data_IF_744908981674
#
_entry.id   IF_744908981674
#
_cell.length_a   1.000
_cell.length_b   1.000
_cell.length_c   1.000
_cell.angle_alpha   90.00
_cell.angle_beta   90.00
_cell.angle_gamma   90.00
#
_symmetry.space_group_name_H-M   'P 1'
#
loop_
_entity.id
_entity.type
_entity.pdbx_description
1 polymer ?
#
# COMPACT_ATOMS: atom_id res chain seq x y z
N UNK A 1 16.77 13.62 -5.27
CA UNK A 1 16.21 12.83 -3.91
C UNK A 1 17.31 12.76 -3.47
N UNK A 2 16.32 13.30 -1.96
CA UNK A 2 16.65 12.97 -0.95
C UNK A 2 16.84 11.78 0.23
N UNK A 3 17.48 10.51 0.45
CA UNK A 3 16.85 9.62 1.25
C UNK A 3 16.72 9.79 2.54
N UNK A 4 15.92 9.07 2.71
CA UNK A 4 14.62 9.36 3.80
C UNK A 4 14.50 7.77 4.86
N UNK A 5 14.96 8.10 6.03
CA UNK A 5 14.85 7.01 7.13
C UNK A 5 13.43 6.74 7.65
N UNK A 6 13.00 5.70 8.25
CA UNK A 6 11.63 5.61 9.03
C UNK A 6 10.23 6.48 8.88
N UNK A 7 10.05 7.07 9.31
CA UNK A 7 8.53 7.93 9.01
C UNK A 7 9.24 9.38 8.74
N UNK A 8 10.21 9.65 8.75
CA UNK A 8 10.86 11.04 8.80
C UNK A 8 10.35 11.44 7.58
N UNK A 9 9.66 12.88 7.21
CA UNK A 9 9.28 12.95 5.96
C UNK A 9 7.96 12.30 5.46
N UNK A 10 7.28 10.97 6.09
CA UNK A 10 5.67 10.69 5.55
C UNK A 10 4.75 11.26 5.11
N UNK A 11 4.76 12.75 5.85
CA UNK A 11 3.72 13.38 5.34
C UNK A 11 3.34 14.36 3.87
N UNK A 12 4.69 14.25 3.72
CA UNK A 12 5.27 14.62 2.84
C UNK A 12 4.95 14.34 1.28
N UNK A 13 5.09 13.16 1.41
CA UNK A 13 5.66 11.66 0.77
C UNK A 13 3.61 11.12 0.17
N UNK A 14 3.21 11.34 1.39
CA UNK A 14 1.60 10.78 1.20
C UNK A 14 0.96 12.40 0.50
N UNK A 15 1.42 13.19 0.63
CA UNK A 15 0.70 14.51 -0.23
C UNK A 15 0.91 14.48 -1.31
N UNK A 16 2.43 13.80 -1.53
CA UNK A 16 2.79 14.27 -3.01
C UNK A 16 1.82 12.95 -3.85
N UNK A 17 2.38 11.90 -3.58
CA UNK A 17 1.35 10.96 -3.88
C UNK A 17 -0.03 10.64 -4.08
N UNK A 18 -0.86 11.69 -3.17
CA UNK A 18 -2.06 11.96 -3.41
C UNK A 18 -2.22 13.08 -4.60
N UNK A 19 -1.37 13.87 -4.94
CA UNK A 19 -1.59 14.28 -5.91
C UNK A 19 -0.91 13.62 -7.21
N UNK A 20 0.01 12.71 -7.46
CA UNK A 20 0.18 11.92 -7.96
C UNK A 20 -1.18 10.89 -8.96
N UNK A 21 -1.50 10.54 -7.79
CA UNK A 21 -3.01 9.58 -8.27
C UNK A 21 -3.89 10.01 -9.02
N UNK A 22 -3.98 11.54 -8.40
CA UNK A 22 -5.24 12.21 -8.84
C UNK A 22 -6.53 11.79 -8.39
N UNK A 23 -7.46 12.06 -9.40
CA UNK A 23 -9.19 11.66 -8.92
C UNK A 23 -9.35 10.30 -9.99
N UNK A 24 -8.09 10.10 -10.51
CA UNK A 24 -8.30 8.45 -11.89
C UNK A 24 -8.76 7.20 -10.63
N UNK A 25 -8.40 7.41 -9.17
CA UNK A 25 -8.63 5.95 -8.55
C UNK A 25 -8.77 6.57 -7.08
N UNK A 26 -10.29 7.09 -7.15
CA UNK A 26 -10.63 7.81 -5.79
C UNK A 26 -10.22 6.41 -4.53
N UNK A 27 -10.44 5.80 -4.78
CA UNK A 27 -10.39 4.57 -3.60
C UNK A 27 -9.07 4.72 -2.66
N UNK A 28 -7.89 5.01 -3.54
CA UNK A 28 -6.51 4.73 -2.88
C UNK A 28 -6.11 6.39 -2.79
N UNK A 29 -6.58 7.35 -3.66
CA UNK A 29 -6.73 8.84 -3.41
C UNK A 29 -7.12 8.75 -2.11
N UNK A 30 -8.26 7.86 -1.42
CA UNK A 30 -8.84 8.36 -0.46
C UNK A 30 -8.29 7.26 0.87
N UNK A 31 -7.60 6.94 0.54
CA UNK A 31 -6.99 5.69 1.59
C UNK A 31 -5.29 6.85 1.55
N UNK A 32 -5.00 7.31 0.93
CA UNK A 32 -3.51 7.79 0.75
C UNK A 32 -4.18 9.35 1.80
N UNK A 33 -5.30 10.04 1.75
CA UNK A 33 -5.56 11.05 2.87
C UNK A 33 -5.90 10.69 4.09
N UNK A 34 -6.71 9.65 4.16
CA UNK A 34 -6.38 9.33 5.76
C UNK A 34 -5.75 8.39 6.23
N UNK A 35 -4.74 7.70 5.61
CA UNK A 35 -3.26 7.43 6.42
C UNK A 35 -2.79 8.47 6.43
N UNK A 36 -2.42 9.69 5.61
CA UNK A 36 -1.75 10.95 6.24
C UNK A 36 -2.25 11.67 7.75
N UNK A 37 -4.14 11.39 7.83
CA UNK A 37 -4.75 11.75 9.28
C UNK A 37 -4.48 10.82 10.13
N UNK A 38 -4.42 9.57 9.82
CA UNK A 38 -4.01 8.60 10.92
C UNK A 38 -2.64 8.10 11.17
N UNK A 39 -1.64 8.86 10.51
CA UNK A 39 -0.27 8.36 10.95
C UNK A 39 0.28 9.71 11.12
N UNK A 40 0.12 11.15 10.22
CA UNK A 40 0.48 12.07 10.76
C UNK A 40 -0.20 13.31 11.01
N UNK A 41 -1.51 13.04 11.06
CA UNK A 41 -2.55 14.02 12.14
C UNK A 41 -2.23 14.65 13.62
N UNK A 42 -2.62 15.78 13.78
CA UNK A 42 -3.00 15.78 14.78
C UNK A 42 -3.63 14.79 16.39
N UNK A 43 -4.49 14.15 15.23
CA UNK A 43 -5.35 12.64 15.91
C UNK A 43 -4.52 11.67 15.40
N UNK A 44 -3.46 11.26 15.23
CA UNK A 44 -2.95 10.39 15.06
C UNK A 44 -3.15 9.65 15.88
N UNK A 45 -2.89 8.03 15.58
CA UNK A 45 -3.12 6.59 16.20
C UNK A 45 -1.85 6.26 16.64
N UNK A 46 -1.60 6.69 17.70
CA UNK A 46 -0.22 6.48 18.83
C UNK A 46 -0.11 5.18 18.52
N UNK A 47 -1.09 4.20 18.68
CA UNK A 47 -0.66 2.36 18.75
C UNK A 47 0.16 2.30 16.87
N UNK A 48 -0.53 2.87 16.23
CA UNK A 48 -0.18 2.77 15.12
C UNK A 48 1.11 3.55 14.33
N UNK A 49 1.17 4.20 15.00
CA UNK A 49 2.29 5.40 15.06
C UNK A 49 3.75 4.53 15.48
N UNK A 50 3.84 3.91 16.64
CA UNK A 50 4.92 3.15 17.17
C UNK A 50 4.67 2.39 16.66
N UNK A 51 4.23 1.39 15.79
CA UNK A 51 4.55 0.10 15.57
C UNK A 51 5.02 0.12 14.41
N UNK A 52 4.27 1.38 13.15
CA UNK A 52 4.99 1.70 12.18
C UNK A 52 6.77 2.22 12.85
N UNK A 53 6.98 2.92 13.23
CA UNK A 53 7.98 4.04 13.58
C UNK A 53 9.30 2.18 14.05
N UNK A 54 8.81 1.84 14.68
CA UNK A 54 9.67 -0.22 14.84
C UNK A 54 9.59 -0.73 13.46
N UNK A 55 8.38 -0.78 13.05
CA UNK A 55 8.61 -1.64 11.56
C UNK A 55 9.66 -1.02 10.68
N UNK A 56 9.57 0.39 10.45
CA UNK A 56 10.56 1.43 9.81
C UNK A 56 11.63 1.79 10.30
N UNK A 57 12.39 1.38 11.34
CA UNK A 57 13.26 1.61 12.41
C UNK A 57 14.80 2.05 11.25
N UNK A 58 14.84 0.57 10.52
CA UNK A 58 16.26 0.53 9.97
C UNK A 58 15.91 1.01 8.84
N UNK A 59 14.83 1.27 8.30
CA UNK A 59 14.69 1.45 6.80
C UNK A 59 14.61 2.77 6.00
N UNK A 60 15.66 2.84 5.12
CA UNK A 60 15.89 3.75 3.70
C UNK A 60 15.00 3.49 3.21
N UNK A 61 14.48 4.54 2.49
CA UNK A 61 13.92 4.62 1.26
C UNK A 61 14.64 5.87 0.11
N UNK A 62 14.55 5.59 -1.03
CA UNK A 62 15.29 6.57 -2.29
C UNK A 62 13.71 7.73 -2.58
N UNK A 63 13.09 7.11 -3.33
CA UNK A 63 12.16 7.65 -3.30
C UNK A 63 10.77 8.04 -2.64
N UNK A 64 10.27 9.35 -2.65
CA UNK A 64 9.11 9.95 -2.15
C UNK A 64 7.87 8.95 -2.34
N UNK A 65 7.61 8.23 -3.58
CA UNK A 65 6.73 7.55 -3.70
C UNK A 65 6.89 6.02 -2.87
N UNK A 66 7.87 5.62 -2.80
CA UNK A 66 7.93 4.31 -1.75
C UNK A 66 7.37 3.92 -0.90
N UNK A 67 7.50 4.85 0.45
CA UNK A 67 6.22 4.54 1.42
C UNK A 67 5.02 4.29 0.93
N UNK A 68 4.29 5.28 0.23
CA UNK A 68 3.00 4.99 0.12
C UNK A 68 2.74 3.89 -0.64
N UNK A 69 3.16 3.74 -1.94
CA UNK A 69 2.86 2.59 -2.44
C UNK A 69 3.15 1.65 -1.91
N UNK A 70 4.28 1.33 -0.18
CA UNK A 70 4.36 0.23 -0.26
C UNK A 70 3.14 -0.04 0.94
N UNK A 71 2.98 1.07 1.80
CA UNK A 71 1.42 0.76 2.40
C UNK A 71 0.57 0.21 1.73
N UNK A 72 -0.34 1.04 0.73
CA UNK A 72 -1.02 0.58 -0.26
C UNK A 72 -0.85 -0.78 -0.86
N UNK A 73 0.34 -1.29 -0.94
CA UNK A 73 0.21 -3.01 -1.34
C UNK A 73 0.01 -3.97 -0.21
N UNK A 74 0.69 -3.28 0.69
CA UNK A 74 0.61 -4.21 2.06
C UNK A 74 -0.91 -4.25 2.68
N UNK A 75 -1.41 -2.84 2.53
CA UNK A 75 -3.18 -3.40 3.13
C UNK A 75 -3.90 -3.80 1.97
N UNK A 76 -3.81 -3.67 0.73
CA UNK A 76 -4.26 -4.54 -0.74
C UNK A 76 -3.79 -6.14 -0.56
N UNK A 77 -2.76 -6.50 -0.16
CA UNK A 77 -2.36 -7.55 -0.21
C UNK A 77 -2.65 -8.31 1.32
N UNK A 78 -2.56 -8.00 2.23
CA UNK A 78 -3.87 -8.42 3.41
C UNK A 78 -4.91 -8.94 3.38
N UNK A 79 -5.28 -7.65 2.71
CA UNK A 79 -6.83 -7.70 2.29
C UNK A 79 -7.19 -8.77 1.35
N UNK A 80 -6.43 -8.82 0.15
CA UNK A 80 -6.97 -10.00 -0.44
C UNK A 80 -6.24 -11.69 -0.02
N UNK A 81 -5.47 -11.69 0.90
CA UNK A 81 -5.20 -12.91 2.03
C UNK A 81 -6.32 -13.09 2.94
N UNK A 82 -6.78 -12.50 3.62
CA UNK A 82 -7.74 -12.21 4.63
C UNK A 82 -8.93 -12.49 4.23
N UNK A 83 -9.44 -11.93 2.96
CA UNK A 83 -10.56 -12.19 2.15
C UNK A 83 -11.90 -11.01 2.94
N UNK A 84 -12.80 -11.49 3.05
CA UNK A 84 -14.10 -11.30 3.36
C UNK A 84 -13.69 -9.86 4.43
N UNK A 85 -13.25 -11.16 5.43
CA UNK A 85 -13.50 -10.65 6.95
C UNK A 85 -12.40 -9.57 7.10
N UNK A 86 -11.74 -9.23 5.79
CA UNK A 86 -10.81 -8.15 6.31
C UNK A 86 -11.49 -6.35 6.33
N UNK A 87 -11.50 -5.70 7.49
CA UNK A 87 -12.13 -4.13 7.47
C UNK A 87 -11.61 -3.68 5.97
N UNK A 88 -11.09 -3.43 5.15
CA UNK A 88 -10.32 -3.01 4.11
C UNK A 88 -10.93 -4.26 2.53
N UNK A 89 -11.50 -5.08 2.93
CA UNK A 89 -11.64 -5.83 1.72
C UNK A 89 -12.49 -5.35 0.65
N UNK A 90 -13.78 -4.76 0.74
CA UNK A 90 -14.47 -3.62 0.47
C UNK A 90 -13.62 -3.09 -0.28
N UNK A 91 -12.90 -2.39 -0.30
CA UNK A 91 -11.80 -1.44 -0.80
C UNK A 91 -10.69 -1.56 -1.52
N UNK A 92 -10.19 -3.08 -1.05
CA UNK A 92 -9.22 -3.12 -2.03
C UNK A 92 -8.62 -4.93 -2.72
N UNK A 93 -9.61 -5.65 -1.74
CA UNK A 93 -9.79 -6.96 -2.72
C UNK A 93 -11.43 -7.42 -3.29
N UNK A 94 -12.19 -6.63 -3.21
CA UNK A 94 -13.59 -6.78 -4.24
C UNK A 94 -13.19 -6.59 -6.09
N UNK A 95 -14.12 -7.06 -6.66
CA UNK A 95 -13.86 -6.96 -8.57
C UNK A 95 -14.33 -5.14 -8.30
N UNK A 96 -15.43 -4.76 -7.30
CA UNK A 96 -16.10 -3.04 -7.76
C UNK A 96 -15.50 -2.59 -6.40
N UNK A 97 -14.42 -2.03 -6.11
CA UNK A 97 -13.95 -1.46 -4.96
C UNK A 97 -14.83 -0.26 -4.66
N UNK A 98 -15.47 -0.01 -3.39
CA UNK A 98 -16.11 0.46 -2.68
C UNK A 98 -15.20 1.82 -2.34
N UNK A 99 -15.64 2.96 -2.13
CA UNK A 99 -15.15 4.66 -1.78
C UNK A 99 -15.68 4.57 -0.26
N UNK A 100 -16.55 4.08 0.25
CA UNK A 100 -16.81 4.35 1.34
C UNK A 100 -16.88 3.28 1.99
N UNK A 101 -15.65 2.53 1.88
CA UNK A 101 -15.17 1.33 2.88
C UNK A 101 -13.98 1.70 3.17
N UNK A 102 -13.43 3.01 2.50
CA UNK A 102 -12.45 3.53 3.01
C UNK A 102 -12.50 4.55 4.21
N UNK A 103 -12.27 4.23 5.17
CA UNK A 103 -12.47 5.11 6.27
C UNK A 103 -11.82 4.77 7.42
N UNK A 104 -11.18 5.84 8.69
CA UNK A 104 -10.83 5.91 9.44
C UNK A 104 -10.88 4.79 10.45
N UNK A 105 -11.98 4.15 10.52
CA UNK A 105 -12.26 3.26 11.31
C UNK A 105 -11.64 1.61 10.80
N UNK A 106 -11.79 1.69 9.42
CA UNK A 106 -11.62 0.81 9.04
C UNK A 106 -9.97 0.25 8.40
N UNK A 107 -8.99 1.82 8.85
CA UNK A 107 -7.97 1.47 8.65
C UNK A 107 -6.69 1.23 9.78
N UNK A 108 -7.43 1.86 10.99
CA UNK A 108 -7.45 1.40 12.26
C UNK A 108 -7.47 0.20 12.37
N UNK A 109 -8.30 -0.75 12.38
CA UNK A 109 -8.73 -1.60 12.34
C UNK A 109 -7.78 -3.24 11.37
N UNK A 110 -7.05 -2.53 9.87
CA UNK A 110 -6.39 -3.18 9.24
C UNK A 110 -4.72 -2.32 9.43
N UNK A 111 -4.77 -1.53 10.13
CA UNK A 111 -3.41 -1.97 11.18
C UNK A 111 -3.40 -1.84 12.49
N UNK A 112 -4.23 -2.55 12.72
CA UNK A 112 -4.07 -3.25 14.01
C UNK A 112 -2.62 -4.17 14.51
N UNK A 113 -2.00 -3.71 15.53
CA UNK A 113 -0.81 -3.64 15.70
C UNK A 113 -0.82 -5.27 15.96
N UNK A 114 -1.97 -6.31 16.19
CA UNK A 114 -1.74 -7.41 16.10
C UNK A 114 -1.83 -8.47 15.32
N UNK A 115 -2.14 -7.34 14.12
CA UNK A 115 -2.54 -7.97 12.61
C UNK A 115 -0.79 -8.19 11.75
N UNK A 116 0.00 -9.52 12.47
CA UNK A 116 0.76 -9.50 11.62
C UNK A 116 1.47 -9.91 10.68
N UNK A 117 0.65 -10.23 9.40
CA UNK A 117 0.99 -10.27 8.21
C UNK A 117 1.73 -8.79 8.03
N UNK A 118 0.57 -8.20 8.00
CA UNK A 118 0.53 -6.08 7.65
C UNK A 118 1.75 -5.61 7.78
N UNK A 119 2.43 -6.40 9.45
CA UNK A 119 3.66 -5.55 9.83
C UNK A 119 4.96 -6.21 9.44
N UNK A 120 5.02 -7.08 9.11
CA UNK A 120 5.89 -8.80 8.57
C UNK A 120 6.33 -7.92 7.45
N UNK A 121 5.02 -7.33 6.15
CA UNK A 121 5.62 -7.07 4.93
C UNK A 121 6.18 -5.79 5.10
N UNK A 122 5.29 -4.46 5.77
CA UNK A 122 5.95 -3.24 5.86
C UNK A 122 7.65 -3.15 6.73
N UNK A 123 7.83 -4.70 7.26
CA UNK A 123 9.18 -4.57 7.90
C UNK A 123 10.35 -4.77 6.72
N UNK A 124 9.54 -5.77 5.79
CA UNK A 124 10.54 -7.06 5.16
C UNK A 124 10.61 -6.44 3.73
N UNK A 125 9.17 -5.99 3.10
CA UNK A 125 9.28 -6.01 1.62
C UNK A 125 9.68 -4.70 0.67
N UNK A 126 9.81 -4.39 -0.45
CA UNK A 126 10.50 -3.35 -0.83
C UNK A 126 9.70 -3.14 -2.31
N UNK A 127 9.32 -1.80 -2.79
CA UNK A 127 8.88 -1.45 -3.68
C UNK A 127 9.47 -1.69 -4.78
N UNK A 128 9.34 -2.58 -5.75
CA UNK A 128 10.16 -3.01 -7.11
C UNK A 128 9.88 -2.25 -8.33
N UNK A 129 10.20 -1.07 -8.62
CA UNK A 129 9.57 -0.22 -9.84
C UNK A 129 10.52 -0.53 -10.76
N UNK A 130 11.30 -2.15 -11.29
CA UNK A 130 11.80 -2.61 -11.90
C UNK A 130 11.20 -3.71 -12.71
N UNK A 131 9.96 -3.62 -13.78
CA UNK A 131 9.86 -4.14 -14.30
C UNK A 131 9.34 -3.68 -15.94
N UNK A 132 10.17 -2.55 -16.19
CA UNK A 132 9.83 -2.61 -18.29
C UNK A 132 10.23 -3.49 -18.61
N UNK A 133 11.27 -4.87 -17.84
CA UNK A 133 12.07 -5.54 -18.63
C UNK A 133 10.87 -7.04 -18.65
N UNK A 134 9.89 -7.21 -17.49
CA UNK A 134 8.85 -7.88 -17.72
C UNK A 134 8.39 -7.36 -18.44
N UNK A 135 7.45 -6.37 -18.80
CA UNK A 135 6.58 -5.84 -20.03
C UNK A 135 7.25 -5.80 -21.12
N UNK A 136 8.08 -6.14 -21.39
CA UNK A 136 9.55 -6.59 -22.98
C UNK A 136 9.09 -8.01 -22.50
N UNK A 137 9.42 -8.81 -21.94
CA UNK A 137 9.50 -10.35 -21.79
C UNK A 137 7.82 -11.13 -21.60
N UNK A 138 7.12 -10.02 -21.59
CA UNK A 138 5.70 -10.85 -21.56
C UNK A 138 4.96 -10.20 -22.65
N UNK A 139 5.99 -9.26 -23.82
CA UNK A 139 5.18 -9.06 -25.06
C UNK A 139 5.38 -10.46 -25.97
N UNK A 140 6.26 -11.26 -25.75
CA UNK A 140 6.36 -12.66 -26.85
C UNK A 140 5.23 -13.85 -26.30
N UNK A 141 5.05 -14.09 -24.93
CA UNK A 141 4.20 -15.09 -24.76
C UNK A 141 2.81 -14.31 -24.89
N UNK A 142 2.21 -13.41 -24.46
CA UNK A 142 1.19 -12.77 -24.45
C UNK A 142 0.61 -12.71 -26.50
N UNK A 143 1.26 -12.22 -26.93
CA UNK A 143 1.14 -12.60 -28.45
C UNK A 143 1.13 -14.31 -28.93
N UNK A 144 0.94 -15.11 -28.27
CA UNK A 144 1.23 -16.47 -28.18
C UNK A 144 0.42 -17.20 -27.49
N UNK A 145 -0.32 -16.46 -26.40
CA UNK A 145 -0.88 -17.36 -25.80
C UNK A 145 -2.61 -16.05 -25.40
N UNK A 146 -3.53 -16.69 -26.74
CA UNK A 146 -4.52 -16.25 -26.69
C UNK A 146 -5.44 -16.41 -25.71
N UNK A 147 -5.90 -15.73 -24.76
CA UNK A 147 -6.93 -15.71 -23.88
C UNK A 147 -7.03 -16.19 -22.73
N UNK A 148 -5.93 -15.97 -21.50
CA UNK A 148 -6.25 -16.42 -19.88
C UNK A 148 -5.47 -15.26 -19.49
N UNK A 149 -6.19 -14.53 -18.37
CA UNK A 149 -5.54 -13.54 -17.32
C UNK A 149 -4.55 -14.22 -16.52
N UNK A 150 -3.41 -14.47 -16.42
CA UNK A 150 -2.49 -14.88 -15.17
C UNK A 150 -2.40 -13.98 -13.90
N UNK A 151 -2.74 -14.55 -13.10
CA UNK A 151 -2.81 -13.77 -11.39
C UNK A 151 -1.43 -13.44 -11.33
N UNK A 152 -1.28 -12.24 -10.81
CA UNK A 152 -0.17 -11.81 -10.25
C UNK A 152 0.20 -12.22 -8.81
N UNK A 153 0.10 -13.24 -8.59
CA UNK A 153 -0.04 -14.40 -7.34
C UNK A 153 0.89 -15.72 -7.85
N UNK A 154 1.45 -16.08 -9.04
CA UNK A 154 2.35 -16.86 -10.11
C UNK A 154 3.77 -16.51 -9.63
N UNK A 155 3.91 -15.44 -9.23
CA UNK A 155 5.75 -15.64 -9.83
C UNK A 155 6.51 -14.84 -8.26
N UNK A 156 6.78 -15.65 -7.56
CA UNK A 156 7.57 -15.37 -6.27
C UNK A 156 9.14 -15.45 -7.28
#
# INVERSE_FOLDING_TARGET
MQTRTGMDGLAEDLAEHRKLIGDANPVYARAVEQLAVLLCGPAASQPVVARMERAWRQRSFEAAYERPLLLLAALRHDALITGPEHPLARAFADEHPELAAVSRVALTRGLDPDRLPIWLALATRRVQTNDVSRAVAWRWPAALAGQRPIALVDVG
#
